data_IF_636026010567
#
_entry.id   IF_636026010567
#
_cell.length_a   1.000
_cell.length_b   1.000
_cell.length_c   1.000
_cell.angle_alpha   90.00
_cell.angle_beta   90.00
_cell.angle_gamma   90.00
#
_symmetry.space_group_name_H-M   'P 1'
#
loop_
_entity.id
_entity.type
_entity.pdbx_description
1 polymer ?
#
# COMPACT_ATOMS: atom_id res chain seq x y z
N UNK A 1 -4.47 -60.22 -56.39
CA UNK A 1 -3.79 -59.48 -55.59
C UNK A 1 -3.77 -59.63 -54.34
N UNK A 2 -2.65 -59.95 -53.72
CA UNK A 2 -2.96 -60.42 -51.89
C UNK A 2 -3.11 -59.66 -50.89
N UNK A 3 -4.56 -59.55 -50.18
CA UNK A 3 -4.71 -58.65 -49.46
C UNK A 3 -4.44 -58.97 -47.94
N UNK A 4 -3.01 -59.52 -48.03
CA UNK A 4 -2.13 -59.63 -47.09
C UNK A 4 -1.21 -58.48 -47.41
N UNK A 5 -0.86 -58.02 -48.34
CA UNK A 5 -0.22 -56.85 -48.48
C UNK A 5 -0.57 -55.12 -47.98
N UNK A 6 -1.89 -55.24 -48.42
CA UNK A 6 -2.96 -54.24 -48.14
C UNK A 6 -2.88 -54.16 -46.33
N UNK A 7 -2.81 -55.07 -45.61
CA UNK A 7 -3.14 -55.23 -43.95
C UNK A 7 -1.80 -54.61 -43.76
N UNK A 8 -0.42 -55.28 -44.48
CA UNK A 8 0.70 -54.82 -44.28
C UNK A 8 0.92 -53.27 -44.04
N UNK A 9 0.75 -52.74 -45.24
CA UNK A 9 0.63 -51.27 -45.53
C UNK A 9 -0.47 -50.01 -44.60
N UNK A 10 -1.63 -50.84 -44.31
CA UNK A 10 -2.57 -49.96 -43.10
C UNK A 10 -2.01 -49.89 -42.15
N UNK A 11 -1.21 -51.09 -41.35
CA UNK A 11 -0.80 -51.26 -40.50
C UNK A 11 0.35 -50.31 -40.25
N UNK A 12 1.49 -50.07 -41.24
CA UNK A 12 2.84 -49.33 -41.11
C UNK A 12 2.09 -47.80 -41.39
N UNK A 13 0.91 -47.38 -42.09
CA UNK A 13 0.52 -45.96 -41.81
C UNK A 13 -0.41 -45.62 -40.42
N UNK A 14 -0.88 -46.86 -39.89
CA UNK A 14 -1.36 -46.34 -37.92
C UNK A 14 -0.17 -46.76 -37.63
N UNK A 15 0.96 -47.04 -37.53
CA UNK A 15 2.08 -47.22 -36.75
C UNK A 15 2.95 -45.76 -37.00
N UNK A 16 2.83 -45.30 -37.95
CA UNK A 16 3.13 -43.73 -38.19
C UNK A 16 2.85 -42.46 -37.86
N UNK A 17 1.38 -42.62 -38.34
CA UNK A 17 0.45 -41.97 -37.33
C UNK A 17 0.51 -41.49 -36.08
N UNK A 18 0.36 -42.80 -35.17
CA UNK A 18 0.52 -42.80 -33.53
C UNK A 18 2.16 -42.22 -33.43
N UNK A 19 3.23 -42.22 -34.20
CA UNK A 19 4.23 -41.64 -34.26
C UNK A 19 4.74 -40.55 -34.00
N UNK A 20 3.88 -39.75 -35.22
CA UNK A 20 3.56 -38.06 -35.20
C UNK A 20 2.89 -37.88 -33.87
N UNK A 21 1.75 -38.36 -33.85
CA UNK A 21 0.51 -37.89 -32.59
C UNK A 21 1.69 -38.05 -31.50
N UNK A 22 2.31 -38.93 -31.11
CA UNK A 22 3.18 -38.97 -29.86
C UNK A 22 4.15 -37.68 -29.81
N UNK A 23 4.98 -37.76 -31.04
CA UNK A 23 5.87 -36.78 -31.45
C UNK A 23 5.22 -35.40 -30.93
N UNK A 24 3.91 -34.93 -31.21
CA UNK A 24 3.61 -33.75 -31.11
C UNK A 24 3.04 -33.45 -30.21
N UNK A 25 2.56 -34.84 -29.41
CA UNK A 25 1.76 -34.17 -27.89
C UNK A 25 3.08 -34.14 -26.59
N UNK A 26 4.19 -34.52 -27.19
CA UNK A 26 5.77 -34.33 -26.24
C UNK A 26 6.01 -33.08 -26.89
N UNK A 27 6.21 -32.41 -28.19
CA UNK A 27 6.37 -31.20 -28.22
C UNK A 27 5.63 -30.09 -27.76
N UNK A 28 4.27 -30.37 -27.98
CA UNK A 28 3.30 -29.58 -27.15
C UNK A 28 3.53 -29.79 -25.94
N UNK A 29 4.35 -30.96 -25.08
CA UNK A 29 4.08 -31.14 -23.51
C UNK A 29 5.66 -29.76 -23.28
N UNK A 30 6.42 -30.13 -23.98
CA UNK A 30 7.47 -28.93 -23.47
C UNK A 30 7.59 -28.16 -23.93
N UNK A 31 6.59 -27.36 -25.03
CA UNK A 31 6.91 -26.09 -25.05
C UNK A 31 5.66 -25.15 -23.80
N UNK A 32 4.46 -26.20 -23.47
CA UNK A 32 3.91 -26.02 -22.11
C UNK A 32 4.61 -25.56 -20.92
N UNK A 33 5.59 -26.45 -20.75
CA UNK A 33 6.57 -26.46 -19.57
C UNK A 33 7.45 -25.90 -19.70
N UNK A 34 8.18 -25.39 -21.11
CA UNK A 34 8.96 -24.25 -21.14
C UNK A 34 7.91 -22.65 -20.64
N UNK A 35 6.61 -22.58 -21.26
CA UNK A 35 5.96 -21.44 -21.13
C UNK A 35 5.60 -20.90 -19.48
N UNK A 36 5.07 -22.36 -18.62
CA UNK A 36 5.20 -22.33 -17.36
C UNK A 36 6.27 -22.11 -16.38
N UNK A 37 7.38 -22.74 -17.02
CA UNK A 37 8.68 -22.31 -16.23
C UNK A 37 8.77 -20.71 -16.46
N UNK A 38 8.81 -20.19 -17.89
CA UNK A 38 8.39 -18.59 -17.88
C UNK A 38 8.15 -17.81 -17.09
N UNK A 39 6.87 -18.13 -17.08
CA UNK A 39 5.46 -17.18 -16.37
C UNK A 39 6.08 -17.42 -14.88
N UNK A 40 6.39 -18.52 -14.41
CA UNK A 40 6.78 -18.72 -12.98
C UNK A 40 7.84 -17.71 -12.35
N UNK A 41 9.20 -17.82 -13.77
CA UNK A 41 10.22 -16.95 -13.25
C UNK A 41 9.52 -15.26 -13.56
N UNK A 42 8.88 -14.77 -14.39
CA UNK A 42 8.57 -13.66 -14.26
C UNK A 42 7.63 -13.38 -13.24
N UNK A 43 6.64 -14.11 -12.66
CA UNK A 43 5.83 -13.76 -11.61
C UNK A 43 6.77 -13.88 -10.37
N UNK A 44 7.48 -14.55 -10.07
CA UNK A 44 8.64 -14.58 -9.10
C UNK A 44 9.66 -12.86 -8.76
N UNK A 45 9.52 -12.87 -10.07
CA UNK A 45 10.17 -11.28 -10.44
C UNK A 45 9.23 -10.04 -9.83
N UNK A 46 7.96 -10.36 -10.06
CA UNK A 46 7.28 -9.55 -9.55
C UNK A 46 7.20 -9.61 -8.38
N UNK A 47 6.98 -10.71 -7.43
CA UNK A 47 6.57 -10.74 -6.14
C UNK A 47 8.16 -10.16 -5.68
N UNK A 48 9.32 -9.99 -5.99
CA UNK A 48 10.24 -9.28 -5.18
C UNK A 48 10.18 -8.11 -5.11
N UNK A 49 9.81 -7.27 -7.04
CA UNK A 49 9.36 -6.03 -6.98
C UNK A 49 8.44 -5.29 -6.21
N UNK A 50 7.67 -6.05 -6.15
CA UNK A 50 6.22 -5.27 -5.28
C UNK A 50 6.93 -5.77 -3.50
N UNK A 51 7.87 -6.42 -3.03
CA UNK A 51 8.24 -6.37 -1.53
C UNK A 51 9.16 -5.28 -1.53
N UNK A 52 9.92 -4.46 -2.38
CA UNK A 52 10.70 -3.53 -2.33
C UNK A 52 9.75 -1.88 -2.38
N UNK A 53 8.68 -2.39 -3.74
CA UNK A 53 7.57 -1.01 -3.47
C UNK A 53 6.90 -0.80 -1.76
N UNK A 54 6.59 -1.82 -1.55
CA UNK A 54 6.00 -2.53 -0.28
C UNK A 54 6.85 -1.82 1.02
N UNK A 55 8.26 -1.98 0.92
CA UNK A 55 9.36 -1.57 1.96
C UNK A 55 9.26 -0.24 1.66
N UNK A 56 9.27 0.46 0.21
CA UNK A 56 9.56 2.37 0.37
C UNK A 56 8.37 2.85 0.86
N UNK A 57 7.02 2.56 0.41
CA UNK A 57 5.51 2.93 0.53
C UNK A 57 5.37 2.83 1.93
N UNK A 58 5.85 1.71 2.85
CA UNK A 58 5.50 1.73 4.24
C UNK A 58 6.80 2.92 5.01
N UNK A 59 7.86 2.98 4.61
CA UNK A 59 9.10 4.19 4.87
C UNK A 59 8.34 5.48 4.58
N UNK A 60 7.67 5.49 3.50
CA UNK A 60 7.23 6.64 2.76
C UNK A 60 5.96 7.22 4.08
N UNK A 61 5.09 6.44 4.36
CA UNK A 61 4.29 6.04 5.86
C UNK A 61 4.48 6.11 6.72
N UNK A 62 5.71 5.49 7.13
CA UNK A 62 6.56 6.35 8.57
C UNK A 62 6.78 7.74 8.01
N UNK A 63 7.53 8.35 7.70
CA UNK A 63 7.76 9.44 7.18
C UNK A 63 6.53 10.55 7.33
N UNK A 64 5.39 10.61 7.01
CA UNK A 64 4.73 11.06 6.47
C UNK A 64 3.85 11.32 8.18
N UNK A 65 3.61 10.34 8.95
CA UNK A 65 3.05 10.17 10.16
C UNK A 65 3.56 10.63 11.48
N UNK A 66 4.97 11.00 11.14
CA UNK A 66 6.04 11.30 11.97
C UNK A 66 5.60 12.87 11.66
N UNK A 67 5.66 13.52 10.20
CA UNK A 67 5.38 14.99 9.91
C UNK A 67 4.21 15.14 10.52
N UNK A 68 2.82 14.59 10.42
CA UNK A 68 1.97 14.74 10.76
C UNK A 68 1.80 15.12 12.64
N UNK A 69 2.62 14.42 13.27
CA UNK A 69 3.11 14.70 14.26
C UNK A 69 3.20 16.14 15.35
N UNK A 70 4.69 16.50 14.19
CA UNK A 70 5.34 18.08 13.71
C UNK A 70 4.41 18.81 13.58
N UNK A 71 3.81 18.82 12.17
CA UNK A 71 2.56 19.78 12.12
C UNK A 71 1.45 20.23 13.33
N UNK A 72 1.07 19.14 13.93
CA UNK A 72 -0.17 18.97 14.93
C UNK A 72 0.54 19.70 16.26
N UNK A 73 1.80 19.93 16.84
CA UNK A 73 2.27 20.43 17.66
C UNK A 73 2.44 21.91 17.31
N UNK A 74 2.72 21.94 15.97
CA UNK A 74 2.81 23.81 15.25
C UNK A 74 1.17 24.01 15.32
N UNK A 75 0.34 23.18 14.45
CA UNK A 75 -1.32 23.85 15.16
C UNK A 75 -1.18 24.11 16.56
N UNK A 76 -1.23 24.00 17.09
CA UNK A 76 -1.32 24.10 18.87
C UNK A 76 -0.89 24.94 19.33
N UNK A 77 0.52 25.85 19.31
CA UNK A 77 1.37 26.43 19.42
C UNK A 77 0.76 27.94 19.64
N UNK A 78 0.66 28.43 20.77
CA UNK A 78 0.60 30.12 21.11
C UNK A 78 1.52 30.87 20.63
N UNK A 79 1.43 31.39 19.22
CA UNK A 79 2.47 32.63 18.41
C UNK A 79 2.52 33.32 19.44
N UNK A 80 1.53 33.99 20.17
CA UNK A 80 1.39 35.14 20.20
C UNK A 80 1.95 35.61 20.99
N UNK A 81 3.11 34.90 21.86
CA UNK A 81 4.63 35.00 22.63
C UNK A 81 6.12 34.99 21.90
N UNK A 82 6.53 35.49 21.58
CA UNK A 82 7.63 35.24 20.98
C UNK A 82 8.42 34.23 21.69
N UNK A 83 8.75 33.48 21.51
CA UNK A 83 10.15 32.44 21.89
C UNK A 83 11.02 32.37 21.83
N UNK A 84 11.50 34.05 22.09
CA UNK A 84 12.59 34.57 22.00
C UNK A 84 13.76 34.36 23.39
N UNK A 85 14.37 33.26 23.50
CA UNK A 85 15.36 32.91 24.05
C UNK A 85 16.58 31.94 23.83
N UNK A 86 15.86 30.75 22.86
CA UNK A 86 17.11 29.62 23.10
C UNK A 86 16.63 28.97 21.19
N UNK A 87 16.03 29.74 20.21
CA UNK A 87 15.85 29.10 19.20
C UNK A 87 16.51 28.68 18.22
N UNK A 88 17.20 26.96 18.64
CA UNK A 88 17.06 26.62 17.47
C UNK A 88 15.98 26.09 16.55
N UNK A 89 15.98 26.97 15.28
CA UNK A 89 14.49 27.32 15.03
C UNK A 89 14.62 26.59 13.39
N UNK A 90 15.46 26.00 13.12
CA UNK A 90 16.06 24.94 11.80
C UNK A 90 14.63 23.60 12.00
N UNK A 91 14.19 23.03 12.87
CA UNK A 91 13.10 22.11 12.92
C UNK A 91 12.04 22.62 12.63
N UNK A 92 11.49 24.01 12.56
CA UNK A 92 10.23 25.35 12.16
C UNK A 92 10.86 25.18 10.85
N UNK A 93 11.43 25.62 10.04
CA UNK A 93 12.20 26.34 8.93
C UNK A 93 12.03 25.10 8.17
N UNK A 94 12.17 23.82 8.04
CA UNK A 94 11.87 22.98 7.16
C UNK A 94 10.89 21.88 7.20
N UNK A 95 9.64 22.25 8.01
CA UNK A 95 8.61 21.45 8.31
C UNK A 95 7.71 21.32 7.22
N UNK A 96 7.78 21.84 5.64
CA UNK A 96 7.16 21.69 4.06
C UNK A 96 8.60 21.86 3.15
N UNK A 97 9.52 21.31 3.90
CA UNK A 97 10.92 21.99 2.88
C UNK A 97 10.92 19.88 1.87
N UNK A 98 10.09 19.41 2.36
CA UNK A 98 10.82 17.34 1.92
C UNK A 98 9.73 17.29 1.40
N UNK A 99 9.87 16.07 0.32
CA UNK A 99 9.08 15.34 0.54
C UNK A 99 9.56 13.57 -0.05
N UNK A 100 9.18 12.36 0.31
CA UNK A 100 9.77 11.30 -0.10
C UNK A 100 9.09 10.70 -1.77
N UNK A 101 10.35 10.35 -2.30
CA UNK A 101 9.72 10.32 -4.00
C UNK A 101 9.58 8.77 -3.62
N UNK A 102 8.66 7.97 -4.33
CA UNK A 102 9.09 6.66 -5.03
C UNK A 102 8.78 6.19 -6.31
N UNK A 103 9.61 5.33 -6.48
CA UNK A 103 9.99 5.12 -8.24
C UNK A 103 9.32 4.04 -8.14
N UNK A 104 8.47 3.16 -8.87
CA UNK A 104 7.57 2.26 -9.13
C UNK A 104 8.76 1.10 -9.85
N UNK A 105 8.88 0.18 -9.19
CA UNK A 105 9.59 -1.46 -10.24
C UNK A 105 8.69 -2.16 -10.38
N UNK A 106 8.37 -1.90 -11.95
CA UNK A 106 7.16 -2.73 -12.94
C UNK A 106 7.73 -3.33 -14.00
N UNK A 107 9.05 -3.89 -14.27
CA UNK A 107 9.50 -4.81 -15.08
C UNK A 107 8.93 -5.81 -15.01
N UNK A 108 9.06 -6.46 -14.65
CA UNK A 108 8.20 -8.02 -13.94
C UNK A 108 6.91 -7.98 -14.74
N UNK A 109 6.21 -6.56 -14.44
CA UNK A 109 4.82 -6.50 -14.62
C UNK A 109 4.62 -6.64 -16.16
N UNK A 110 5.45 -5.51 -16.66
CA UNK A 110 5.69 -5.08 -17.82
C UNK A 110 6.04 -6.49 -18.96
N UNK A 111 6.68 -7.48 -18.55
CA UNK A 111 7.06 -8.11 -19.20
C UNK A 111 6.18 -9.67 -19.47
N UNK A 112 5.18 -9.41 -17.78
CA UNK A 112 3.99 -10.66 -17.93
C UNK A 112 2.65 -10.02 -19.08
N UNK A 113 2.58 -8.33 -19.37
CA UNK A 113 1.62 -7.68 -19.71
C UNK A 113 1.92 -8.22 -21.20
N UNK A 114 3.25 -8.55 -21.54
CA UNK A 114 3.50 -8.74 -23.17
C UNK A 114 3.36 -10.18 -23.24
N UNK A 115 3.15 -10.85 -22.94
CA UNK A 115 3.08 -12.49 -22.74
C UNK A 115 2.01 -12.67 -21.93
N UNK A 116 0.58 -12.32 -22.13
CA UNK A 116 -0.39 -12.63 -21.78
C UNK A 116 -0.89 -13.67 -22.20
N UNK A 117 -1.00 -13.82 -23.78
CA UNK A 117 -0.71 -15.03 -24.41
C UNK A 117 -1.02 -16.52 -23.71
N UNK A 118 0.30 -16.31 -23.32
CA UNK A 118 0.74 -17.76 -22.95
C UNK A 118 0.63 -17.74 -21.23
N UNK A 119 -0.69 -16.78 -20.96
CA UNK A 119 -0.68 -17.44 -18.92
C UNK A 119 -2.15 -18.17 -19.36
N UNK A 120 -1.78 -19.46 -17.87
CA UNK A 120 -2.86 -20.14 -18.06
C UNK A 120 -3.94 -20.32 -17.34
N UNK A 121 -5.50 -20.00 -17.64
CA UNK A 121 -6.62 -19.55 -17.02
C UNK A 121 -6.58 -19.45 -15.73
N UNK A 122 -5.87 -20.40 -14.99
CA UNK A 122 -5.32 -20.83 -13.90
C UNK A 122 -4.72 -18.79 -12.93
N UNK A 123 -4.04 -18.35 -13.59
CA UNK A 123 -3.59 -16.71 -13.48
C UNK A 123 -4.18 -15.42 -13.64
N UNK A 124 -5.96 -15.78 -14.03
CA UNK A 124 -6.18 -14.63 -14.55
C UNK A 124 -6.71 -13.79 -13.41
N UNK A 125 -7.38 -14.31 -11.91
CA UNK A 125 -7.21 -13.33 -10.86
C UNK A 125 -6.09 -12.72 -10.39
N UNK A 126 -5.14 -13.60 -10.63
CA UNK A 126 -3.90 -12.50 -10.19
C UNK A 126 -3.50 -11.92 -11.07
N UNK A 127 -3.77 -11.43 -12.70
CA UNK A 127 -3.25 -10.62 -13.44
C UNK A 127 -4.59 -9.07 -13.42
N UNK A 128 -5.56 -9.99 -12.96
CA UNK A 128 -6.58 -8.31 -12.53
C UNK A 128 -6.17 -7.73 -11.35
N UNK A 129 -5.81 -8.30 -10.49
CA UNK A 129 -5.33 -7.99 -9.19
C UNK A 129 -4.02 -7.09 -9.92
N UNK A 130 -3.26 -7.66 -10.45
CA UNK A 130 -1.67 -7.07 -10.94
C UNK A 130 -2.10 -5.76 -11.38
N UNK A 131 -2.89 -5.94 -12.40
CA UNK A 131 -3.10 -4.41 -13.30
C UNK A 131 -3.53 -3.45 -12.71
N UNK A 132 -4.55 -4.42 -11.50
CA UNK A 132 -5.01 -2.79 -10.67
C UNK A 132 -3.98 -1.59 -9.82
N UNK A 133 -3.13 -2.83 -9.20
CA UNK A 133 -1.96 -2.57 -8.28
C UNK A 133 -1.04 -1.45 -9.71
N UNK A 134 -0.77 -1.91 -10.58
CA UNK A 134 0.14 -0.88 -11.59
C UNK A 134 -0.51 0.04 -12.22
N UNK A 135 -1.48 -0.23 -12.69
CA UNK A 135 -2.17 0.90 -13.56
C UNK A 135 -3.25 1.86 -12.85
N UNK A 136 -3.59 1.19 -11.63
CA UNK A 136 -4.54 2.00 -10.67
C UNK A 136 -3.98 2.68 -9.44
N UNK A 137 -3.66 1.48 -8.78
CA UNK A 137 -2.97 1.98 -7.27
C UNK A 137 -2.03 2.93 -7.22
N UNK A 138 -0.48 1.92 -7.59
CA UNK A 138 0.14 2.96 -7.99
C UNK A 138 0.34 4.26 -8.43
N UNK A 139 0.00 4.26 -9.66
CA UNK A 139 -0.51 5.56 -10.30
C UNK A 139 -0.87 6.83 -9.52
N UNK A 140 -2.07 6.38 -8.93
CA UNK A 140 -2.73 7.24 -7.75
C UNK A 140 -1.78 7.85 -6.72
N UNK A 141 -1.06 6.96 -6.07
CA UNK A 141 0.12 7.36 -5.49
C UNK A 141 0.89 8.50 -5.93
N UNK A 142 1.63 7.96 -7.12
CA UNK A 142 2.64 9.18 -7.79
C UNK A 142 2.30 10.13 -8.16
N UNK A 143 1.02 10.25 -8.59
CA UNK A 143 0.05 11.57 -8.99
C UNK A 143 -0.15 12.81 -7.93
N UNK A 144 -0.22 12.09 -6.62
CA UNK A 144 -0.21 13.01 -5.60
C UNK A 144 1.47 13.36 -5.11
N UNK A 145 2.10 12.63 -5.48
CA UNK A 145 3.96 12.91 -5.26
C UNK A 145 4.20 13.75 -6.13
N UNK A 146 3.95 13.66 -7.21
CA UNK A 146 4.03 15.01 -8.55
C UNK A 146 3.44 16.16 -8.14
N UNK A 147 2.38 15.92 -7.23
CA UNK A 147 1.36 17.32 -6.87
C UNK A 147 1.86 18.01 -5.39
N UNK A 148 2.45 16.80 -4.55
CA UNK A 148 3.47 17.63 -3.86
C UNK A 148 4.84 18.33 -4.06
N UNK A 149 5.50 17.73 -5.20
CA UNK A 149 6.73 17.88 -5.75
C UNK A 149 6.25 19.66 -6.59
N UNK A 150 5.01 19.97 -7.03
CA UNK A 150 5.00 20.89 -7.62
C UNK A 150 4.35 22.15 -6.51
N UNK A 151 3.73 21.71 -5.29
CA UNK A 151 3.89 22.59 -4.61
C UNK A 151 5.02 23.14 -3.77
N UNK A 152 6.22 22.21 -2.99
CA UNK A 152 7.20 22.78 -2.75
C UNK A 152 7.79 23.53 -3.47
N UNK A 153 7.31 23.54 -4.97
CA UNK A 153 8.27 24.31 -6.00
C UNK A 153 7.74 25.22 -6.09
N UNK A 154 6.39 25.90 -5.99
CA UNK A 154 5.87 27.03 -5.89
C UNK A 154 6.08 27.47 -4.35
N UNK A 155 6.08 26.61 -3.35
CA UNK A 155 6.39 27.67 -1.80
C UNK A 155 8.08 28.48 -2.26
N UNK A 156 8.88 27.20 -2.60
CA UNK A 156 10.33 27.51 -2.94
C UNK A 156 10.67 29.25 -4.02
N UNK A 157 9.52 29.15 -5.04
CA UNK A 157 9.26 30.14 -5.94
C UNK A 157 9.05 31.35 -5.30
N UNK A 158 8.09 31.11 -4.43
CA UNK A 158 7.43 32.27 -3.39
C UNK A 158 8.30 32.81 -2.41
N UNK A 159 9.20 32.16 -2.05
CA UNK A 159 9.98 32.26 -1.19
C UNK A 159 11.16 33.02 -1.32
N UNK A 160 11.59 32.62 -2.53
CA UNK A 160 13.35 33.29 -3.20
C UNK A 160 12.95 34.36 -4.06
N UNK A 161 11.08 34.73 -4.43
CA UNK A 161 11.05 35.73 -5.17
C UNK A 161 10.49 37.47 -3.97
N UNK A 162 10.15 36.88 -2.98
CA UNK A 162 9.69 37.65 -2.32
C UNK A 162 10.17 38.33 -0.93
N UNK A 163 11.74 37.19 -0.80
CA UNK A 163 12.08 37.51 0.44
C UNK A 163 13.70 37.86 0.59
N UNK A 164 14.50 38.59 0.93
CA UNK A 164 16.09 39.17 0.78
C UNK A 164 16.63 38.14 1.50
N UNK A 165 15.87 37.61 2.46
CA UNK A 165 16.41 36.62 3.53
C UNK A 165 16.54 35.85 2.91
N UNK A 166 15.91 34.66 2.22
CA UNK A 166 16.42 33.84 1.39
C UNK A 166 17.70 33.13 1.01
N UNK A 167 18.38 34.10 0.19
CA UNK A 167 19.90 34.37 -0.08
C UNK A 167 20.74 34.10 1.52
N UNK A 168 20.35 34.79 2.37
CA UNK A 168 21.07 34.73 3.76
C UNK A 168 20.94 33.39 4.33
N UNK A 169 19.83 32.84 4.61
CA UNK A 169 19.82 31.58 5.24
C UNK A 169 20.65 30.74 4.24
N UNK A 170 20.20 30.60 2.68
CA UNK A 170 20.34 29.40 1.97
C UNK A 170 21.91 29.32 1.71
N UNK A 171 23.04 30.57 1.56
CA UNK A 171 24.30 30.28 1.75
C UNK A 171 25.00 30.53 2.76
N UNK A 172 24.92 31.58 3.97
CA UNK A 172 25.48 31.48 4.97
C UNK A 172 24.66 31.36 6.48
N UNK A 173 23.47 30.38 5.97
CA UNK A 173 22.66 30.38 7.46
C UNK A 173 22.86 31.09 8.62
N UNK A 174 22.39 32.08 7.70
CA UNK A 174 22.17 33.87 7.88
C UNK A 174 20.13 33.49 8.58
N UNK A 175 20.08 33.33 9.77
CA UNK A 175 18.65 33.22 10.22
C UNK A 175 18.16 34.93 10.79
N UNK A 176 17.40 35.64 10.52
CA UNK A 176 16.57 36.95 11.06
C UNK A 176 15.40 36.92 11.39
N UNK A 177 15.10 38.13 12.28
CA UNK A 177 13.63 38.15 12.44
C UNK A 177 12.27 38.04 11.68
N UNK A 178 12.62 38.77 10.05
CA UNK A 178 12.19 38.57 9.36
C UNK A 178 11.45 37.17 8.97
N UNK A 179 12.73 36.12 8.69
CA UNK A 179 12.52 34.88 8.14
C UNK A 179 11.11 33.76 9.58
N UNK A 180 11.98 34.55 10.93
CA UNK A 180 11.03 33.79 11.81
C UNK A 180 9.77 34.21 12.05
N UNK A 181 9.40 35.41 11.35
CA UNK A 181 8.31 35.68 11.45
C UNK A 181 7.22 35.33 10.33
N UNK A 182 7.87 35.22 9.05
CA UNK A 182 7.68 34.30 7.66
C UNK A 182 7.05 33.29 8.31
N UNK A 183 7.45 31.95 8.83
CA UNK A 183 7.26 30.83 9.58
C UNK A 183 6.48 30.70 10.31
N UNK A 184 6.51 31.96 11.18
CA UNK A 184 5.87 31.35 12.15
C UNK A 184 4.41 32.24 12.60
N UNK A 185 3.89 33.43 11.91
CA UNK A 185 2.83 34.35 11.49
C UNK A 185 2.43 34.36 10.17
N UNK A 186 3.42 33.75 9.30
CA UNK A 186 2.43 34.45 7.31
C UNK A 186 1.62 33.73 7.28
N UNK A 187 0.48 34.01 7.12
CA UNK A 187 -0.75 33.09 6.58
C UNK A 187 -0.63 32.77 5.18
N UNK A 188 0.23 32.98 4.31
CA UNK A 188 0.70 32.42 2.79
C UNK A 188 1.19 31.45 3.32
N UNK A 189 2.26 31.01 4.71
CA UNK A 189 3.26 29.90 4.90
C UNK A 189 2.17 28.91 5.65
N UNK A 190 0.83 29.40 6.40
CA UNK A 190 0.15 28.86 6.95
C UNK A 190 -0.73 28.06 5.34
N UNK A 191 -1.20 28.70 4.26
CA UNK A 191 -1.89 28.08 3.72
C UNK A 191 -0.77 26.92 3.05
N UNK A 192 0.05 27.28 2.41
CA UNK A 192 1.15 25.68 2.02
C UNK A 192 1.32 24.91 3.06
N UNK A 193 1.50 25.45 4.29
CA UNK A 193 1.62 24.06 5.52
C UNK A 193 -0.12 23.48 5.46
N UNK A 194 -1.07 24.01 4.96
CA UNK A 194 -2.31 23.49 4.72
C UNK A 194 -2.50 22.21 3.80
N UNK A 195 -1.90 23.02 2.47
CA UNK A 195 -2.16 22.25 0.94
C UNK A 195 -1.09 21.08 1.18
N UNK A 196 0.49 21.18 1.93
CA UNK A 196 1.22 20.33 2.03
C UNK A 196 0.30 18.79 2.70
N UNK A 197 -0.07 19.33 3.60
CA UNK A 197 -0.81 18.51 4.92
C UNK A 197 -1.64 17.34 4.07
N UNK A 198 -2.97 18.26 3.10
CA UNK A 198 -3.41 17.42 2.45
C UNK A 198 -3.26 17.10 1.33
N UNK A 199 -1.93 17.17 0.50
CA UNK A 199 -1.14 16.19 0.01
C UNK A 199 -0.49 15.18 0.95
N UNK A 200 0.11 14.96 1.86
CA UNK A 200 0.21 13.94 2.48
C UNK A 200 -0.44 12.98 2.92
N UNK A 201 -1.76 13.76 3.14
CA UNK A 201 -2.91 12.78 3.57
C UNK A 201 -3.41 11.71 2.64
N UNK A 202 -3.28 12.70 1.35
CA UNK A 202 -3.55 11.82 0.14
C UNK A 202 -2.95 10.69 -0.45
N UNK A 203 -1.03 11.09 0.05
CA UNK A 203 -0.04 9.91 -0.70
C UNK A 203 -0.22 8.60 0.82
N UNK A 204 -0.72 9.07 1.68
CA UNK A 204 -0.94 7.90 3.17
C UNK A 204 -1.95 7.27 2.96
N UNK A 205 -2.87 7.46 2.49
CA UNK A 205 -4.24 6.91 2.06
C UNK A 205 -3.82 5.68 0.79
N UNK A 206 -3.71 6.68 0.16
CA UNK A 206 -3.22 5.48 -1.05
C UNK A 206 -2.22 4.66 -1.53
N UNK A 207 -1.05 5.01 -0.60
CA UNK A 207 0.41 4.02 -0.32
C UNK A 207 -0.37 3.26 0.99
N UNK A 208 -1.31 3.54 1.88
CA UNK A 208 -1.88 2.60 2.81
C UNK A 208 -2.12 1.17 1.92
N UNK A 209 -3.34 1.46 1.17
CA UNK A 209 -4.14 0.83 -0.01
C UNK A 209 -3.26 0.01 -1.12
N UNK A 210 -2.43 0.71 -1.68
CA UNK A 210 -1.32 0.42 -2.67
C UNK A 210 -0.67 -1.02 -1.69
N UNK A 211 -0.06 -0.91 -0.82
CA UNK A 211 0.41 -1.64 0.64
C UNK A 211 -0.47 -2.92 0.84
N UNK A 212 -1.45 -2.41 1.08
CA UNK A 212 -2.75 -3.88 1.43
C UNK A 212 -2.60 -4.90 0.17
N UNK A 213 -2.64 -4.29 -1.39
CA UNK A 213 -3.05 -4.72 -2.41
C UNK A 213 -1.74 -5.32 -2.76
N UNK A 214 -0.77 -4.90 -2.59
CA UNK A 214 0.73 -6.06 -3.14
C UNK A 214 0.72 -7.00 -1.83
N UNK A 215 0.55 -6.67 -0.81
CA UNK A 215 0.90 -8.09 0.22
C UNK A 215 -0.33 -9.02 -0.10
N UNK A 216 -1.52 -8.81 -0.08
CA UNK A 216 -2.11 -9.66 -0.74
C UNK A 216 -1.95 -10.63 -2.09
N UNK A 217 -1.59 -9.59 -2.79
CA UNK A 217 -0.80 -9.89 -4.59
C UNK A 217 0.42 -11.10 -4.23
N UNK A 218 1.39 -10.94 -3.08
CA UNK A 218 2.13 -11.56 -3.18
C UNK A 218 2.05 -12.50 -1.86
N UNK A 219 1.17 -12.66 -1.36
CA UNK A 219 0.74 -14.39 -0.34
C UNK A 219 0.08 -14.80 -1.47
N UNK A 220 -0.97 -14.29 -2.36
CA UNK A 220 -1.26 -15.22 -3.21
C UNK A 220 -0.64 -15.67 -4.29
N UNK A 221 0.75 -14.75 -4.82
CA UNK A 221 1.74 -15.79 -5.66
C UNK A 221 2.24 -16.56 -5.46
N UNK A 222 2.72 -16.17 -4.14
CA UNK A 222 3.77 -17.40 -3.66
C UNK A 222 2.96 -18.70 -3.45
N UNK A 223 1.60 -18.58 -2.39
CA UNK A 223 1.44 -20.17 -2.34
C UNK A 223 0.86 -20.31 -3.78
N UNK A 224 0.53 -19.53 -5.04
CA UNK A 224 0.13 -20.36 -6.05
C UNK A 224 1.47 -21.07 -6.45
N UNK A 225 2.90 -20.35 -6.39
CA UNK A 225 4.24 -21.09 -7.05
C UNK A 225 4.84 -21.73 -5.89
N UNK A 226 4.33 -22.53 -5.06
CA UNK A 226 4.36 -23.29 -3.97
C UNK A 226 5.75 -22.50 -3.27
N UNK A 227 6.11 -20.97 -3.11
CA UNK A 227 7.20 -20.46 -2.88
C UNK A 227 7.14 -20.49 -1.44
N UNK A 228 8.72 -19.97 -0.80
CA UNK A 228 8.48 -20.31 0.54
C UNK A 228 7.85 -18.39 0.79
N UNK A 229 6.98 -18.79 1.92
CA UNK A 229 6.76 -17.69 2.16
C UNK A 229 6.96 -16.59 2.85
N UNK A 230 7.31 -15.35 2.45
CA UNK A 230 8.42 -14.38 2.84
C UNK A 230 7.48 -13.17 3.55
N UNK A 231 6.62 -13.49 4.31
CA UNK A 231 5.46 -12.06 4.78
C UNK A 231 6.45 -12.21 5.95
N UNK A 232 6.71 -12.68 6.70
CA UNK A 232 7.10 -12.23 8.01
C UNK A 232 8.25 -11.58 7.98
N UNK A 233 8.86 -11.13 6.91
CA UNK A 233 9.45 -9.96 6.50
C UNK A 233 8.73 -8.70 7.12
N UNK A 234 7.36 -8.34 6.41
CA UNK A 234 7.07 -7.31 6.29
C UNK A 234 5.34 -7.20 7.16
N UNK A 235 4.99 -8.75 8.10
CA UNK A 235 4.19 -8.51 8.46
C UNK A 235 4.65 -8.81 9.78
N UNK A 236 4.02 -8.18 11.02
CA UNK A 236 3.97 -8.36 12.45
C UNK A 236 3.36 -9.42 13.04
N UNK A 237 3.73 -10.09 13.56
CA UNK A 237 2.62 -11.20 14.16
C UNK A 237 2.39 -11.00 15.20
N UNK A 238 0.90 -10.97 15.38
CA UNK A 238 -0.04 -10.35 16.47
C UNK A 238 0.10 -11.48 17.34
N UNK A 239 0.54 -10.90 18.76
CA UNK A 239 0.67 -12.10 19.72
C UNK A 239 -0.73 -12.57 20.36
N UNK A 240 -1.06 -13.69 20.26
CA UNK A 240 -2.04 -14.75 20.42
C UNK A 240 -2.95 -14.17 21.74
N UNK A 241 -2.23 -13.60 22.94
CA UNK A 241 -3.33 -12.93 23.96
C UNK A 241 -4.05 -11.74 23.38
N UNK A 242 -2.88 -10.87 22.48
CA UNK A 242 -3.77 -9.62 22.27
C UNK A 242 -5.23 -10.00 21.13
N UNK A 243 -5.06 -11.33 20.10
CA UNK A 243 -6.20 -11.50 19.54
C UNK A 243 -7.36 -11.81 20.16
N UNK A 244 -6.91 -12.82 21.08
CA UNK A 244 -7.72 -13.23 21.49
C UNK A 244 -8.62 -12.54 22.66
N UNK A 245 -8.34 -11.16 23.01
CA UNK A 245 -8.74 -10.46 23.77
C UNK A 245 -9.92 -9.50 22.83
N UNK A 246 -9.74 -9.58 21.34
CA UNK A 246 -10.38 -8.49 20.80
C UNK A 246 -11.43 -9.36 19.98
N UNK A 247 -11.62 -10.83 20.28
CA UNK A 247 -13.03 -11.56 20.04
C UNK A 247 -13.87 -10.95 20.50
N UNK A 248 -14.99 -10.94 20.00
CA UNK A 248 -16.02 -10.42 20.27
C UNK A 248 -17.31 -10.07 19.15
N UNK A 249 -18.49 -9.49 19.68
CA UNK A 249 -19.43 -8.93 18.89
C UNK A 249 -19.30 -7.29 19.58
N UNK A 250 -19.69 -6.29 18.71
CA UNK A 250 -19.72 -5.22 18.80
C UNK A 250 -20.13 -4.36 18.21
N UNK A 251 -20.66 -3.13 19.04
CA UNK A 251 -21.75 -2.37 18.54
C UNK A 251 -21.14 -1.01 18.46
N UNK A 252 -20.61 -0.51 17.19
CA UNK A 252 -20.31 1.13 16.91
C UNK A 252 -22.04 2.14 17.29
N UNK A 253 -21.31 2.96 18.14
CA UNK A 253 -22.30 4.13 18.72
C UNK A 253 -23.35 4.51 17.64
N UNK A 254 -22.88 4.63 16.36
CA UNK A 254 -23.49 5.46 15.51
C UNK A 254 -23.84 4.18 14.21
N UNK A 255 -23.75 2.95 14.23
CA UNK A 255 -24.26 2.41 13.40
C UNK A 255 -25.39 1.38 13.65
N UNK A 256 -25.83 0.74 12.81
CA UNK A 256 -26.74 -0.22 13.01
C UNK A 256 -26.25 -1.42 12.61
N UNK A 257 -25.29 -2.24 12.65
CA UNK A 257 -24.13 -3.18 12.22
C UNK A 257 -23.50 -3.46 13.02
N UNK A 258 -23.25 -5.15 13.22
CA UNK A 258 -23.02 -4.90 14.64
C UNK A 258 -20.78 -5.78 13.79
N UNK A 259 -19.79 -5.28 14.56
CA UNK A 259 -18.55 -5.56 14.00
C UNK A 259 -18.27 -6.79 14.52
N UNK A 260 -18.01 -7.55 14.21
CA UNK A 260 -17.50 -8.84 14.40
C UNK A 260 -16.27 -9.42 14.46
N UNK A 261 -15.41 -9.65 15.61
CA UNK A 261 -13.95 -9.83 14.96
C UNK A 261 -13.84 -11.38 15.63
N UNK A 262 -13.02 -12.43 15.19
CA UNK A 262 -13.17 -13.54 15.35
C UNK A 262 -11.26 -13.77 15.11
N UNK A 263 -11.21 -15.01 15.79
CA UNK A 263 -9.60 -15.79 15.31
C UNK A 263 -9.42 -16.52 14.71
N UNK A 264 -9.24 -16.48 13.52
CA UNK A 264 -8.61 -17.44 12.19
C UNK A 264 -7.85 -17.97 12.22
N UNK A 265 -6.97 -19.59 12.99
CA UNK A 265 -5.62 -19.40 12.45
C UNK A 265 -4.36 -18.40 13.44
N UNK A 266 -4.79 -17.81 14.21
CA UNK A 266 -3.89 -16.85 15.29
C UNK A 266 -3.86 -15.63 14.49
N UNK A 267 -4.74 -15.25 13.71
CA UNK A 267 -5.26 -13.82 12.93
C UNK A 267 -6.48 -13.27 13.49
N UNK A 268 -6.34 -11.96 13.62
CA UNK A 268 -7.38 -11.44 14.28
C UNK A 268 -8.52 -11.18 12.31
N UNK A 269 -9.88 -11.70 12.55
CA UNK A 269 -10.64 -11.49 11.58
C UNK A 269 -11.55 -11.05 11.48
N UNK A 270 -11.84 -9.78 10.73
CA UNK A 270 -13.53 -8.96 10.53
C UNK A 270 -14.42 -9.59 9.65
N UNK A 271 -15.53 -10.54 10.17
CA UNK A 271 -16.57 -11.13 9.51
C UNK A 271 -17.95 -10.23 9.66
N UNK A 272 -17.82 -8.85 9.72
CA UNK A 272 -19.14 -8.24 9.57
C UNK A 272 -19.50 -7.80 8.25
N UNK A 273 -20.56 -8.35 7.44
CA UNK A 273 -21.19 -8.14 6.53
C UNK A 273 -21.99 -6.64 6.39
N UNK A 274 -21.71 -5.71 6.06
CA UNK A 274 -22.20 -4.48 5.29
C UNK A 274 -21.14 -3.89 4.82
N UNK A 275 -21.41 -3.63 3.14
CA UNK A 275 -21.26 -3.16 2.18
C UNK A 275 -20.98 -1.71 2.52
N UNK A 276 -20.69 -0.95 3.08
CA UNK A 276 -20.29 0.69 3.47
C UNK A 276 -19.70 1.11 4.43
N UNK A 277 -18.42 1.38 3.57
CA UNK A 277 -17.03 2.24 4.67
C UNK A 277 -17.68 3.69 4.89
N UNK A 278 -17.42 4.57 5.68
CA UNK A 278 -17.55 5.68 6.23
C UNK A 278 -17.59 6.88 5.27
N UNK A 279 -17.04 6.10 4.27
CA UNK A 279 -16.36 7.39 3.57
C UNK A 279 -17.62 6.86 1.78
N UNK A 280 -17.77 5.83 1.67
CA UNK A 280 -19.29 5.58 0.74
C UNK A 280 -18.78 4.86 -0.52
N UNK A 281 -20.05 4.28 -1.27
CA UNK A 281 -20.16 3.19 -1.99
C UNK A 281 -18.74 2.83 -3.34
N UNK A 282 -18.46 3.84 -3.40
CA UNK A 282 -17.41 4.38 -4.42
C UNK A 282 -15.75 3.33 -3.75
N UNK A 283 -15.41 3.42 -2.56
CA UNK A 283 -14.75 2.70 -2.18
C UNK A 283 -14.78 1.10 -1.16
N UNK A 284 -16.61 0.97 -1.05
CA UNK A 284 -17.13 -0.25 -0.43
C UNK A 284 -17.17 -1.42 -0.84
N UNK A 285 -16.87 -1.54 -2.46
CA UNK A 285 -16.89 -2.91 -2.92
C UNK A 285 -15.27 -3.73 -2.88
N UNK A 286 -14.66 -3.31 -1.93
CA UNK A 286 -13.17 -3.92 -1.90
C UNK A 286 -13.56 -4.47 -0.11
N UNK A 287 -13.74 -5.73 -0.08
CA UNK A 287 -13.56 -6.53 1.37
C UNK A 287 -13.87 -6.07 2.73
N UNK A 288 -15.15 -6.17 3.31
CA UNK A 288 -15.15 -5.86 4.43
C UNK A 288 -14.96 -7.52 4.81
N UNK A 289 -14.41 -8.11 4.84
CA UNK A 289 -14.40 -10.16 5.14
C UNK A 289 -12.43 -10.25 4.64
N UNK A 290 -11.89 -9.75 6.20
CA UNK A 290 -10.24 -9.59 5.81
C UNK A 290 -9.68 -10.13 6.97
N UNK A 291 -8.46 -10.66 7.06
CA UNK A 291 -7.56 -10.42 7.91
C UNK A 291 -7.05 -9.49 8.51
N UNK A 292 -7.19 -9.44 9.35
CA UNK A 292 -6.95 -7.96 10.19
C UNK A 292 -5.11 -7.68 10.54
N UNK A 293 -4.43 -6.83 9.52
CA UNK A 293 -3.15 -6.97 9.62
C UNK A 293 -2.69 -6.39 11.11
N UNK A 294 -1.85 -6.37 11.76
CA UNK A 294 -1.45 -5.97 12.63
C UNK A 294 -0.02 -5.30 13.03
N UNK A 295 -0.20 -3.74 13.45
CA UNK A 295 0.70 -2.97 12.91
C UNK A 295 1.79 -2.51 14.43
N UNK A 296 1.74 -3.38 15.23
CA UNK A 296 2.59 -3.42 16.14
C UNK A 296 1.73 -2.50 17.34
N UNK A 297 1.99 -2.60 18.72
CA UNK A 297 1.50 -2.13 20.00
C UNK A 297 -0.04 -2.80 20.18
N UNK A 298 -1.09 -2.25 19.93
CA UNK A 298 -2.19 -2.76 20.24
C UNK A 298 -3.32 -2.26 18.77
N UNK A 299 -2.51 -2.30 17.54
CA UNK A 299 -3.40 -1.87 16.82
C UNK A 299 -3.18 -2.78 15.48
N UNK A 300 -4.46 -2.80 14.88
CA UNK A 300 -4.86 -3.55 13.85
C UNK A 300 -5.00 -2.73 12.64
N UNK A 301 -4.25 -2.57 10.91
CA UNK A 301 -5.07 -2.57 10.11
C UNK A 301 -6.70 -2.68 9.69
N UNK A 302 -7.28 -1.41 9.76
CA UNK A 302 -8.90 -2.09 9.49
C UNK A 302 -8.90 -1.35 7.63
N UNK A 303 -8.86 -0.54 7.72
CA UNK A 303 -8.93 -0.10 6.40
C UNK A 303 -8.29 1.29 6.05
N UNK A 304 -8.43 2.03 4.71
CA UNK A 304 -7.15 3.07 4.42
C UNK A 304 -7.12 4.05 4.65
N UNK A 305 -8.12 4.42 6.09
CA UNK A 305 -8.58 5.62 6.49
C UNK A 305 -8.26 5.71 7.97
N UNK A 306 -8.43 4.24 8.99
CA UNK A 306 -8.93 3.80 10.07
C UNK A 306 -8.05 2.37 10.72
N UNK A 307 -7.79 2.76 11.72
CA UNK A 307 -7.09 1.23 12.14
C UNK A 307 -8.50 0.96 13.44
N UNK A 308 -8.25 -0.09 13.98
CA UNK A 308 -8.77 -0.50 15.62
C UNK A 308 -7.68 -0.38 15.94
N UNK A 309 -8.58 0.05 17.79
CA UNK A 309 -7.19 0.08 18.85
C UNK A 309 -7.85 -1.37 19.72
N UNK A 310 -7.17 -1.53 20.54
CA UNK A 310 -7.18 -2.28 21.88
C UNK A 310 -6.71 -1.23 22.76
N UNK A 311 -8.05 -0.87 23.47
CA UNK A 311 -7.50 0.20 24.78
C UNK A 311 -7.56 -0.81 26.11
N UNK A 312 -6.56 -0.04 27.02
CA UNK A 312 -5.76 -0.73 28.05
C UNK A 312 -7.27 -0.76 29.46
N UNK A 313 -8.57 -0.49 28.68
CA UNK A 313 -9.96 -0.79 29.58
C UNK A 313 -10.39 -1.82 28.61
N UNK A 314 -9.66 -2.83 28.03
CA UNK A 314 -10.30 -3.38 27.53
C UNK A 314 -11.40 -3.55 26.63
N UNK A 315 -11.85 -1.97 26.19
CA UNK A 315 -12.36 -1.61 24.98
C UNK A 315 -11.60 -1.98 23.92
N UNK A 316 -12.49 -1.28 22.40
CA UNK A 316 -11.96 -1.53 21.51
C UNK A 316 -12.27 0.13 20.59
N UNK A 317 -11.45 0.71 20.27
CA UNK A 317 -11.87 2.41 19.49
C UNK A 317 -11.26 1.65 18.02
N UNK A 318 -12.10 2.96 17.08
CA UNK A 318 -11.68 3.04 15.88
C UNK A 318 -11.08 4.15 15.75
N UNK A 319 -9.84 4.12 15.39
CA UNK A 319 -8.80 5.59 15.32
C UNK A 319 -8.59 5.81 13.69
N UNK A 320 -8.55 7.27 13.57
CA UNK A 320 -7.97 7.72 12.08
C UNK A 320 -6.62 6.86 11.94
N UNK A 321 -5.80 7.37 10.75
CA UNK A 321 -4.60 7.12 10.44
C UNK A 321 -3.57 7.77 11.48
N UNK A 322 -3.94 8.99 12.16
CA UNK A 322 -3.43 9.57 13.23
C UNK A 322 -3.18 9.42 14.32
N UNK A 323 -4.00 8.67 14.61
CA UNK A 323 -4.05 8.14 16.31
C UNK A 323 -5.19 8.92 16.69
N UNK A 324 -6.28 9.46 16.01
CA UNK A 324 -7.43 10.28 16.71
C UNK A 324 -8.29 9.32 16.40
N UNK A 325 -9.18 9.05 18.11
CA UNK A 325 -10.32 8.42 18.20
C UNK A 325 -11.48 8.77 17.51
N UNK A 326 -11.53 8.01 16.46
CA UNK A 326 -13.36 8.39 15.93
C UNK A 326 -14.55 7.99 16.58
N UNK A 327 -14.22 6.72 17.12
CA UNK A 327 -15.79 6.07 18.44
C UNK A 327 -15.32 4.81 18.96
N UNK A 328 -15.43 4.95 20.52
CA UNK A 328 -15.80 4.08 20.72
C UNK A 328 -16.69 2.57 20.70
N UNK A 329 -15.98 1.61 21.03
CA UNK A 329 -16.82 0.35 20.31
C UNK A 329 -17.29 -0.49 21.34
N UNK A 330 -18.02 -0.14 21.75
CA UNK A 330 -18.96 -1.39 22.95
C UNK A 330 -18.53 -2.89 22.19
N UNK A 331 -18.12 -3.68 23.70
CA UNK A 331 -18.58 -4.81 23.63
C UNK A 331 -19.92 -5.55 23.65
N UNK A 332 -20.60 -6.08 23.14
CA UNK A 332 -22.10 -6.74 23.53
C UNK A 332 -22.26 -8.15 24.40
#
# INVERSE_FOLDING_TARGET
MNGKYLKYAIGEIVLVVIGILIALQINNWNEKRKGEAKTKAILSQIIDELKLDVEVLQSVNKAYLQKDSLITVFKNSDFSQPLLSNLDSSEFHDLIRTYMPFEVHDRGFQLLMNHTDELDEDFSENLEQLIFIYQDAIPMVIQYMDGMLSILSKHKEHQYQNYEWYSKVSLFHEYSEEEYRYYMYDPIYKNYMTVYREMYVNILINSRWTVDLALKAIVQLETKLELEKSLDEFLLAAPQELVNSMIGTYRFEEKTSDLILENRNGQLYESTFEGGSFFGRAFDTQYITGELRYLGDSLFYHDVRSNLRLNQDGSISLEDIFGSKITSIEKK
#
